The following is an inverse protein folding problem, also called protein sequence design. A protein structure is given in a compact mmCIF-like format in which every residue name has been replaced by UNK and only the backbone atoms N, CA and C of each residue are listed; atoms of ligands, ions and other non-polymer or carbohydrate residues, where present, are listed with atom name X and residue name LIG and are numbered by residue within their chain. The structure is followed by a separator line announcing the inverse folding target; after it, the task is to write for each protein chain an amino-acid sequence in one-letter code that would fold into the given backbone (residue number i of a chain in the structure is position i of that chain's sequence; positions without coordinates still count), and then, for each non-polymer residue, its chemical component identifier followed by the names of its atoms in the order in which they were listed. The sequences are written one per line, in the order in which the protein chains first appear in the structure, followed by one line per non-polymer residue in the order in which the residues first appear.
data_IF_240885370980
#
_entry.id   IF_240885370980
#
_cell.length_a   1.000
_cell.length_b   1.000
_cell.length_c   1.000
_cell.angle_alpha   90.00
_cell.angle_beta   90.00
_cell.angle_gamma   90.00
#
_symmetry.space_group_name_H-M   'P 1'
#
loop_
_entity.id
_entity.type
_entity.pdbx_description
1 polymer ?
#
# COMPACT_ATOMS: atom_id res chain seq x y z
N UNK A 1 -15.24 -8.94 -35.54
CA UNK A 1 -13.56 -8.58 -34.92
C UNK A 1 -13.97 -7.48 -33.86
N UNK A 2 -14.88 -7.00 -34.01
CA UNK A 2 -15.25 -5.51 -32.46
C UNK A 2 -16.34 -6.72 -31.55
N UNK A 3 -16.72 -7.90 -31.59
CA UNK A 3 -17.50 -8.32 -29.90
C UNK A 3 -16.36 -9.05 -29.10
N UNK A 4 -15.06 -9.29 -29.50
CA UNK A 4 -14.26 -9.68 -28.72
C UNK A 4 -13.18 -8.50 -28.44
N UNK A 5 -13.14 -7.23 -28.80
CA UNK A 5 -12.66 -6.51 -28.11
C UNK A 5 -13.35 -5.69 -27.51
N UNK A 6 -14.27 -5.85 -27.28
CA UNK A 6 -14.93 -5.10 -26.21
C UNK A 6 -15.28 -5.63 -25.10
N UNK A 7 -15.37 -7.05 -25.22
CA UNK A 7 -15.63 -8.11 -24.15
C UNK A 7 -14.27 -7.71 -23.41
N UNK A 8 -12.63 -7.97 -23.51
CA UNK A 8 -11.41 -7.71 -22.95
C UNK A 8 -11.44 -6.35 -22.28
N UNK A 9 -12.05 -5.13 -23.22
CA UNK A 9 -11.78 -4.35 -22.62
C UNK A 9 -13.20 -4.00 -21.22
N UNK A 10 -13.90 -5.09 -21.34
CA UNK A 10 -14.81 -4.87 -20.01
C UNK A 10 -14.42 -5.96 -19.13
N UNK A 11 -13.91 -6.65 -19.56
CA UNK A 11 -13.03 -7.68 -18.07
C UNK A 11 -12.00 -6.82 -17.62
N UNK A 12 -10.76 -6.02 -18.28
CA UNK A 12 -10.33 -5.21 -18.21
C UNK A 12 -10.68 -4.07 -16.84
N UNK A 13 -11.28 -3.40 -17.59
CA UNK A 13 -12.12 -2.16 -16.34
C UNK A 13 -12.94 -2.73 -15.19
N UNK A 14 -13.33 -4.18 -15.07
CA UNK A 14 -14.08 -5.01 -14.22
C UNK A 14 -12.85 -5.39 -13.34
N UNK A 15 -11.38 -5.98 -13.48
CA UNK A 15 -10.31 -6.40 -13.21
C UNK A 15 -9.87 -4.98 -12.34
N UNK A 16 -9.67 -4.35 -12.96
CA UNK A 16 -9.14 -2.96 -12.50
C UNK A 16 -10.35 -2.46 -11.04
N UNK A 17 -11.45 -2.56 -11.24
CA UNK A 17 -12.44 -1.93 -10.19
C UNK A 17 -12.09 -2.63 -9.04
N UNK A 18 -12.44 -4.13 -9.56
CA UNK A 18 -12.22 -4.96 -8.22
C UNK A 18 -10.96 -4.98 -7.52
N UNK A 19 -9.44 -4.50 -8.02
CA UNK A 19 -8.39 -4.57 -7.66
C UNK A 19 -8.31 -2.82 -6.53
N UNK A 20 -9.10 -2.21 -7.41
CA UNK A 20 -9.72 -1.02 -6.56
C UNK A 20 -10.12 -0.93 -5.06
N UNK A 21 -11.13 -1.65 -5.11
CA UNK A 21 -11.84 -2.42 -4.18
C UNK A 21 -11.08 -2.81 -3.34
N UNK A 22 -10.66 -3.96 -3.64
CA UNK A 22 -9.58 -5.02 -2.35
C UNK A 22 -9.19 -4.05 -1.57
N UNK A 23 -8.06 -2.98 -2.55
CA UNK A 23 -7.18 -1.95 -1.94
C UNK A 23 -7.89 -1.44 -1.07
N UNK A 24 -9.04 -0.66 -1.40
CA UNK A 24 -9.92 -0.01 -0.37
C UNK A 24 -10.11 -0.59 1.01
N UNK A 25 -10.86 -1.90 0.69
CA UNK A 25 -10.46 -3.07 2.16
C UNK A 25 -9.68 -3.52 3.03
N UNK A 26 -8.41 -3.20 1.94
CA UNK A 26 -7.44 -3.77 2.89
C UNK A 26 -5.88 -3.77 3.73
N UNK A 27 -6.10 -2.10 3.30
CA UNK A 27 -5.60 -1.12 4.06
C UNK A 27 -5.62 -0.66 5.37
N UNK A 28 -7.30 -0.29 5.42
CA UNK A 28 -8.09 -0.07 7.05
C UNK A 28 -7.62 -1.73 7.78
N UNK A 29 -8.12 -2.83 7.05
CA UNK A 29 -7.72 -4.04 7.72
C UNK A 29 -6.40 -3.97 8.28
N UNK A 30 -5.32 -3.50 7.10
CA UNK A 30 -3.68 -3.45 8.15
C UNK A 30 -3.20 -2.53 8.75
N UNK A 31 -4.35 -1.36 9.11
CA UNK A 31 -4.18 -0.41 9.50
C UNK A 31 -4.95 -0.81 11.27
N UNK A 32 -6.06 -1.00 11.23
CA UNK A 32 -6.48 -1.93 12.04
C UNK A 32 -5.83 -2.87 12.49
N UNK A 33 -4.93 -3.70 12.16
CA UNK A 33 -4.37 -5.24 12.83
C UNK A 33 -3.22 -4.60 13.43
N UNK A 34 -2.19 -3.75 12.76
CA UNK A 34 -0.76 -3.36 12.76
C UNK A 34 -1.41 -2.29 14.24
N UNK A 35 -1.90 -1.55 14.49
CA UNK A 35 -2.59 -0.60 15.51
C UNK A 35 -2.77 -1.01 17.03
N UNK A 36 -3.66 -1.96 16.72
CA UNK A 36 -4.29 -2.85 17.95
C UNK A 36 -3.18 -3.59 18.41
N UNK A 37 -2.15 -4.39 17.58
CA UNK A 37 -1.00 -4.84 18.09
C UNK A 37 -0.14 -3.63 18.77
N UNK A 38 0.10 -2.61 18.10
CA UNK A 38 1.24 -1.69 18.64
C UNK A 38 0.42 -0.65 20.04
N UNK A 39 -0.77 -0.44 19.90
CA UNK A 39 -1.64 -0.04 21.09
C UNK A 39 -1.43 -0.67 22.31
N UNK A 40 -1.68 -2.13 22.00
CA UNK A 40 -1.84 -3.05 22.81
C UNK A 40 -0.72 -3.33 23.81
N UNK A 41 0.67 -3.23 22.59
CA UNK A 41 2.29 -3.59 23.65
C UNK A 41 2.59 -2.27 24.49
N UNK A 42 1.80 -0.85 23.61
CA UNK A 42 2.40 0.25 24.88
C UNK A 42 1.10 0.26 25.82
N UNK A 43 0.05 -0.16 26.31
CA UNK A 43 -0.59 -0.51 27.31
C UNK A 43 0.07 -1.08 28.13
N UNK A 44 0.68 -2.47 27.87
CA UNK A 44 1.66 -3.73 28.40
C UNK A 44 2.52 -3.15 29.59
N UNK A 45 3.04 -2.14 29.00
CA UNK A 45 4.62 -1.26 29.06
C UNK A 45 5.50 -2.17 28.56
N UNK A 46 5.37 -3.66 27.98
CA UNK A 46 6.08 -4.35 27.09
C UNK A 46 6.97 -3.58 25.85
N UNK A 47 6.94 -2.76 25.85
CA UNK A 47 7.34 -1.48 24.96
C UNK A 47 9.11 -1.53 24.21
N UNK A 48 9.49 -1.78 23.37
CA UNK A 48 10.13 -1.98 22.01
C UNK A 48 9.96 -0.91 21.53
N UNK A 49 10.82 0.43 21.98
CA UNK A 49 10.91 1.20 21.33
C UNK A 49 10.78 1.52 19.60
N UNK A 50 11.73 0.48 19.19
CA UNK A 50 12.31 0.53 17.48
C UNK A 50 11.53 -0.14 17.17
N UNK A 51 11.47 -1.40 17.19
CA UNK A 51 9.98 -2.26 16.47
C UNK A 51 8.65 -1.66 17.03
N UNK A 52 7.95 -1.01 18.09
CA UNK A 52 6.99 -0.46 18.43
C UNK A 52 6.71 0.66 17.44
N UNK A 53 7.63 1.05 16.98
CA UNK A 53 7.48 3.01 16.48
C UNK A 53 7.69 2.24 15.02
N UNK A 54 8.30 1.32 14.64
CA UNK A 54 8.01 1.05 13.04
C UNK A 54 6.91 0.58 12.40
N UNK A 55 6.34 -0.52 13.71
CA UNK A 55 4.88 -0.97 13.74
C UNK A 55 4.01 0.35 13.71
N UNK A 56 3.98 1.05 14.28
CA UNK A 56 2.89 2.35 14.38
C UNK A 56 3.01 3.08 13.22
N UNK A 57 4.26 3.93 12.63
CA UNK A 57 4.46 4.05 11.05
C UNK A 57 4.12 3.30 10.20
N UNK A 58 4.28 2.27 10.12
CA UNK A 58 3.46 1.49 9.39
C UNK A 58 1.58 1.42 9.28
N UNK A 59 1.55 1.41 10.47
CA UNK A 59 -0.05 1.56 10.32
C UNK A 59 -0.54 2.97 10.44
N UNK A 60 0.73 3.71 10.47
CA UNK A 60 0.11 5.47 9.87
C UNK A 60 0.02 5.63 7.97
N UNK A 61 0.83 4.56 7.41
CA UNK A 61 1.38 4.74 6.22
C UNK A 61 -0.63 3.98 5.58
N UNK A 62 -0.60 2.94 6.47
CA UNK A 62 -1.60 2.22 5.92
C UNK A 62 -3.31 3.31 5.97
N UNK A 63 -2.96 4.50 7.30
CA UNK A 63 -4.38 5.01 7.61
C UNK A 63 -4.17 6.01 6.10
N UNK A 64 -3.12 6.24 6.18
CA UNK A 64 -2.77 7.77 4.80
C UNK A 64 -3.18 6.92 3.45
N UNK A 65 -2.74 5.96 3.38
CA UNK A 65 -3.14 5.16 1.86
C UNK A 65 -4.71 5.27 1.90
N UNK A 66 -5.21 4.61 3.00
CA UNK A 66 -6.93 4.55 3.23
C UNK A 66 -7.67 5.85 2.67
N UNK A 67 -6.90 7.18 3.34
CA UNK A 67 -7.38 8.04 3.12
C UNK A 67 -7.56 8.40 2.19
N UNK A 68 -6.33 8.41 0.81
CA UNK A 68 -6.59 8.59 -0.15
C UNK A 68 -6.83 7.90 -1.70
N UNK A 69 -7.10 6.54 -1.01
CA UNK A 69 -8.17 5.56 -1.59
C UNK A 69 -9.44 6.19 -1.87
N UNK A 70 -9.56 6.55 -0.32
CA UNK A 70 -11.26 6.75 -0.62
C UNK A 70 -11.44 8.44 -0.97
N UNK A 71 -10.59 9.58 -0.97
CA UNK A 71 -10.85 10.67 -1.52
C UNK A 71 -10.26 10.80 -3.22
N UNK A 72 -11.09 10.18 -4.01
CA UNK A 72 -11.00 9.97 -5.56
C UNK A 72 -10.98 11.32 -6.17
N UNK A 73 -9.44 12.21 -5.68
CA UNK A 73 -9.40 13.17 -6.61
C UNK A 73 -7.98 13.79 -6.62
N UNK A 74 -7.06 14.34 -7.42
CA UNK A 74 -5.54 14.80 -7.76
C UNK A 74 -4.57 14.63 -6.47
N UNK A 75 -5.32 15.11 -5.08
CA UNK A 75 -4.52 15.27 -3.71
C UNK A 75 -4.31 14.08 -3.26
N UNK A 76 -5.42 12.77 -3.25
CA UNK A 76 -5.83 11.83 -3.46
C UNK A 76 -4.50 10.80 -3.47
N UNK A 77 -4.74 10.67 -5.05
CA UNK A 77 -3.57 10.28 -6.12
C UNK A 77 -2.06 10.52 -5.41
N UNK A 78 -1.96 11.60 -5.36
CA UNK A 78 -0.54 12.09 -5.24
C UNK A 78 -0.46 11.72 -3.98
N UNK A 79 -1.24 11.96 -2.53
CA UNK A 79 -0.61 11.48 -1.64
C UNK A 79 -0.80 9.98 -1.36
N UNK A 80 -1.78 8.91 -1.61
CA UNK A 80 -1.41 7.85 -1.90
C UNK A 80 -0.18 7.02 -2.72
N UNK A 81 -0.11 7.93 -4.02
CA UNK A 81 1.23 7.24 -4.86
C UNK A 81 2.52 7.20 -3.57
N UNK A 82 2.52 8.48 -2.87
CA UNK A 82 3.67 8.91 -1.87
C UNK A 82 3.72 7.99 -1.01
N UNK A 83 3.11 8.00 -0.44
CA UNK A 83 2.75 6.74 0.76
C UNK A 83 3.25 5.04 0.75
N UNK A 84 2.77 4.79 -0.37
CA UNK A 84 3.15 3.47 -1.18
C UNK A 84 4.30 3.39 -1.31
N UNK A 85 4.83 4.62 -1.92
CA UNK A 85 6.41 4.50 -2.57
C UNK A 85 7.61 4.46 -0.84
N UNK A 86 6.87 5.58 -0.61
CA UNK A 86 7.21 5.11 0.95
C UNK A 86 7.37 3.87 1.95
N UNK A 87 6.27 3.44 1.93
CA UNK A 87 5.91 2.22 2.73
C UNK A 87 7.03 0.83 2.00
N UNK A 88 7.05 0.68 0.69
CA UNK A 88 7.33 0.08 -0.43
C UNK A 88 9.16 -0.11 0.33
N UNK A 89 9.85 1.06 0.55
CA UNK A 89 11.37 1.94 0.28
C UNK A 89 11.45 1.14 2.08
N UNK A 90 10.82 1.63 2.88
CA UNK A 90 10.62 1.55 4.26
C UNK A 90 10.60 -0.56 4.37
N UNK A 91 9.54 -1.02 4.09
CA UNK A 91 9.52 -2.38 3.80
C UNK A 91 10.58 -2.89 3.76
N UNK A 92 11.36 -2.65 2.26
CA UNK A 92 12.34 -2.92 1.84
C UNK A 92 13.59 -3.44 2.43
N UNK A 93 14.06 -1.81 3.38
CA UNK A 93 15.03 -1.67 4.01
C UNK A 93 14.91 -2.01 5.40
N UNK A 94 13.69 -1.94 6.30
CA UNK A 94 13.68 -2.75 7.20
C UNK A 94 13.35 -4.33 7.09
N UNK A 95 12.99 -4.67 6.03
CA UNK A 95 12.85 -6.35 6.10
C UNK A 95 14.19 -6.90 5.78
N UNK A 96 15.24 -6.38 4.30
CA UNK A 96 15.93 -6.44 4.80
C UNK A 96 17.24 -6.50 6.29
N UNK A 97 17.11 -5.52 6.80
CA UNK A 97 17.78 -5.10 7.78
C UNK A 97 17.53 -6.56 8.90
N UNK A 98 16.44 -6.80 8.93
CA UNK A 98 15.53 -8.27 9.92
C UNK A 98 16.64 -9.20 9.85
N UNK A 99 17.32 -9.67 8.46
CA UNK A 99 17.94 -10.69 8.51
C UNK A 99 19.21 -10.67 9.37
N UNK A 100 19.75 -9.51 9.01
CA UNK A 100 21.35 -8.46 9.48
C UNK A 100 21.27 -8.69 11.25
N UNK A 101 19.91 -7.70 11.34
CA UNK A 101 19.87 -7.46 13.27
C UNK A 101 18.56 -7.93 13.66
N UNK A 102 18.25 -9.03 13.69
CA UNK A 102 17.22 -9.52 14.35
C UNK A 102 16.28 -8.99 15.52
N UNK A 103 17.48 -8.99 16.66
CA UNK A 103 17.16 -8.71 17.66
C UNK A 103 16.92 -6.88 17.86
N UNK A 104 17.64 -6.81 16.83
CA UNK A 104 17.44 -4.87 16.87
C UNK A 104 16.01 -4.36 16.30
N UNK A 105 16.20 -5.19 15.27
CA UNK A 105 14.50 -4.72 14.23
C UNK A 105 13.36 -5.52 15.48
N UNK A 106 13.34 -6.30 15.54
CA UNK A 106 12.29 -7.76 17.04
C UNK A 106 11.30 -7.68 15.92
N UNK A 107 10.16 -7.68 16.37
CA UNK A 107 8.46 -8.15 15.89
C UNK A 107 7.83 -6.84 15.25
N UNK A 108 8.28 -6.47 14.03
CA UNK A 108 7.46 -5.13 13.54
C UNK A 108 6.56 -5.51 12.21
N UNK A 109 6.00 -4.72 11.80
CA UNK A 109 5.38 -5.08 10.26
C UNK A 109 5.81 -5.56 9.48
N UNK A 110 7.04 -5.19 8.99
CA UNK A 110 8.35 -5.13 7.90
C UNK A 110 9.07 -6.48 8.32
N UNK A 111 8.85 -7.08 9.36
CA UNK A 111 10.01 -7.93 9.58
C UNK A 111 9.94 -8.67 8.09
N UNK A 112 11.51 -9.80 8.11
CA UNK A 112 11.12 -9.97 6.64
C UNK A 112 10.22 -9.60 6.03
N UNK A 113 10.20 -8.88 5.18
CA UNK A 113 9.32 -8.29 4.13
C UNK A 113 7.72 -8.48 4.56
N UNK A 114 7.61 -8.37 5.91
CA UNK A 114 6.21 -8.68 6.54
C UNK A 114 5.77 -10.36 6.16
N UNK A 115 6.81 -11.31 6.69
CA UNK A 115 6.08 -12.05 6.58
C UNK A 115 5.28 -12.56 7.55
N UNK A 116 5.04 -12.26 8.51
CA UNK A 116 3.91 -11.88 9.90
C UNK A 116 2.99 -11.99 9.34
N UNK A 117 2.96 -11.60 8.19
CA UNK A 117 1.32 -10.75 7.35
C UNK A 117 1.35 -11.39 6.53
N UNK A 118 1.98 -12.42 6.15
CA UNK A 118 1.56 -13.55 4.67
C UNK A 118 2.31 -12.21 3.47
N UNK A 119 3.25 -11.53 4.17
CA UNK A 119 3.95 -10.78 2.61
C UNK A 119 3.16 -9.47 2.62
N UNK A 120 1.87 -9.34 2.80
CA UNK A 120 1.10 -8.42 2.17
C UNK A 120 1.68 -7.08 2.38
N UNK A 121 2.65 -6.51 3.14
CA UNK A 121 3.17 -5.53 3.86
C UNK A 121 4.50 -5.22 2.73
N UNK A 122 4.71 -6.17 1.39
CA UNK A 122 5.53 -5.93 0.32
C UNK A 122 4.38 -5.89 -0.67
N UNK A 123 3.84 -6.87 -1.07
CA UNK A 123 2.80 -7.34 -1.93
C UNK A 123 1.86 -5.89 -2.39
N UNK A 124 1.53 -5.63 -1.34
CA UNK A 124 -0.08 -4.82 -1.58
C UNK A 124 0.18 -3.41 -1.91
N UNK A 125 1.26 -2.56 -1.37
CA UNK A 125 2.38 -1.03 -2.13
C UNK A 125 2.77 -1.50 -3.19
N UNK A 126 3.53 -2.59 -3.53
CA UNK A 126 3.45 -3.03 -5.26
C UNK A 126 2.24 -2.81 -5.78
N UNK A 127 1.27 -3.60 -5.76
CA UNK A 127 0.14 -4.02 -6.73
C UNK A 127 -0.64 -2.24 -6.32
N UNK A 128 -0.48 -1.75 -5.04
CA UNK A 128 -1.05 -0.44 -5.37
C UNK A 128 -0.44 0.93 -6.12
N UNK A 129 0.73 0.88 -6.25
CA UNK A 129 1.06 1.11 -7.19
C UNK A 129 1.28 1.22 -8.83
N UNK A 130 1.12 -0.17 -8.92
CA UNK A 130 0.28 -0.66 -9.70
C UNK A 130 -0.65 0.26 -10.54
N UNK A 131 -1.67 -0.51 -9.69
CA UNK A 131 -3.24 0.18 -9.85
C UNK A 131 -3.21 1.48 -9.62
N UNK A 132 -2.41 2.39 -9.11
CA UNK A 132 -2.54 4.11 -9.11
C UNK A 132 -2.22 4.69 -10.40
N UNK A 133 -1.20 3.68 -11.11
CA UNK A 133 -0.32 4.02 -12.77
C UNK A 133 -1.41 3.73 -13.87
N UNK A 134 -1.97 3.18 -13.34
CA UNK A 134 -3.08 2.33 -14.29
C UNK A 134 -4.10 3.41 -15.57
N UNK A 135 -3.98 3.64 -16.47
CA UNK A 135 -4.95 4.97 -16.96
C UNK A 135 -6.08 5.12 -16.51
N UNK A 136 -7.05 3.95 -16.37
CA UNK A 136 -8.47 4.31 -16.07
C UNK A 136 -8.28 4.87 -14.27
N UNK A 137 -7.38 4.32 -13.56
CA UNK A 137 -7.43 4.92 -12.35
C UNK A 137 -7.10 6.14 -12.18
N UNK A 138 -5.83 6.84 -12.96
CA UNK A 138 -5.66 7.91 -13.34
C UNK A 138 -7.11 9.10 -13.92
N UNK A 139 -7.57 8.35 -14.42
CA UNK A 139 -9.27 8.83 -15.16
C UNK A 139 -9.84 9.40 -13.65
N UNK A 140 -9.83 7.87 -12.94
CA UNK A 140 -11.41 8.66 -11.97
C UNK A 140 -10.36 9.50 -10.84
N UNK A 141 -9.15 10.06 -10.74
CA UNK A 141 -8.62 10.72 -9.93
C UNK A 141 -8.45 12.02 -10.43
N UNK A 142 -8.81 11.86 -12.03
CA UNK A 142 -8.65 13.19 -12.80
C UNK A 142 -7.06 13.68 -12.50
N UNK A 143 -5.99 12.77 -12.68
CA UNK A 143 -4.70 12.65 -13.16
C UNK A 143 -4.23 12.93 -14.37
N UNK A 144 -3.90 14.33 -14.97
CA UNK A 144 -3.73 13.79 -16.22
C UNK A 144 -2.01 14.08 -16.30
N UNK A 145 -0.72 12.97 -15.87
CA UNK A 145 0.43 13.46 -15.62
C UNK A 145 1.27 13.24 -17.37
N UNK A 146 1.91 14.92 -17.47
CA UNK A 146 2.17 14.79 -18.72
C UNK A 146 3.09 13.80 -19.98
N UNK A 147 3.67 13.11 -18.82
CA UNK A 147 4.72 12.42 -19.13
C UNK A 147 3.64 10.70 -19.98
N UNK A 148 2.46 10.91 -19.91
CA UNK A 148 1.49 9.73 -20.22
C UNK A 148 1.75 9.96 -21.91
N UNK A 149 1.68 11.52 -22.32
CA UNK A 149 1.83 11.84 -23.66
C UNK A 149 3.24 11.58 -24.23
N UNK A 150 4.30 11.18 -23.78
CA UNK A 150 5.26 10.12 -24.54
C UNK A 150 5.26 8.78 -24.28
N UNK A 151 4.32 8.64 -24.04
CA UNK A 151 4.14 7.16 -24.44
C UNK A 151 3.08 6.71 -25.02
N UNK A 152 2.18 7.63 -25.65
CA UNK A 152 1.59 7.43 -26.48
C UNK A 152 1.38 7.82 -28.05
N UNK A 153 2.45 8.32 -28.26
CA UNK A 153 3.04 8.28 -29.77
C UNK A 153 3.48 6.58 -30.33
#
# INVERSE_FOLDING_TARGET
MTNKHNEKENALSGFIAAAGTILTISYPVLALSTGTRASVRLLRGDTTYLPDGLSALAATFYIIATIGLIYRNPKGWYLSVSVLFLETICTLIVGGLSFVYPDVIGNTAWRHFGADYGYFPLVQPLLGLAWFFHPQTLAIYNVNPRWLAYFRK
#
